data_IF_475001113832
#
_entry.id   IF_475001113832
#
_cell.length_a   1.000
_cell.length_b   1.000
_cell.length_c   1.000
_cell.angle_alpha   90.00
_cell.angle_beta   90.00
_cell.angle_gamma   90.00
#
_symmetry.space_group_name_H-M   'P 1'
#
loop_
_entity.id
_entity.type
_entity.pdbx_description
1 polymer ?
#
# COMPACT_ATOMS: atom_id res chain seq x y z
N UNK A 1 -2.36 -18.55 9.86
CA UNK A 1 -3.34 -19.10 10.79
C UNK A 1 -3.05 -20.52 11.30
N UNK A 2 -2.17 -20.61 11.90
CA UNK A 2 -1.89 -22.42 12.77
C UNK A 2 -2.23 -22.54 13.66
N UNK A 3 -3.37 -22.75 13.79
CA UNK A 3 -4.42 -23.01 15.38
C UNK A 3 -5.53 -22.33 15.72
N UNK A 4 -6.03 -21.40 14.77
CA UNK A 4 -6.94 -20.47 14.54
C UNK A 4 -8.55 -21.63 14.42
N UNK A 5 -9.14 -21.63 15.78
CA UNK A 5 -10.65 -22.12 15.22
C UNK A 5 -11.61 -21.27 15.75
N UNK A 6 -12.53 -20.90 14.50
CA UNK A 6 -13.58 -19.89 14.58
C UNK A 6 -14.93 -21.08 15.35
N UNK A 7 -15.18 -20.37 16.61
CA UNK A 7 -16.08 -21.16 17.78
C UNK A 7 -17.61 -21.04 17.04
N UNK A 8 -17.87 -19.80 16.22
CA UNK A 8 -19.63 -19.49 15.14
C UNK A 8 -19.22 -19.38 14.41
N UNK A 9 -18.38 -19.95 13.23
CA UNK A 9 -18.24 -19.53 11.65
C UNK A 9 -17.46 -20.13 10.79
N UNK A 10 -17.55 -20.28 9.75
CA UNK A 10 -16.72 -20.66 8.86
C UNK A 10 -15.87 -19.28 8.55
N UNK A 11 -14.76 -19.70 8.08
CA UNK A 11 -13.53 -18.39 7.73
C UNK A 11 -12.95 -18.86 6.43
N UNK A 12 -13.37 -18.12 5.38
CA UNK A 12 -13.04 -17.96 4.05
C UNK A 12 -11.43 -17.18 3.78
N UNK A 13 -10.62 -17.80 3.59
CA UNK A 13 -9.26 -17.24 2.90
C UNK A 13 -8.98 -17.67 2.31
N UNK A 14 -8.12 -16.64 1.67
CA UNK A 14 -7.49 -16.75 0.50
C UNK A 14 -6.34 -15.62 0.34
N UNK A 15 -5.24 -15.99 0.37
CA UNK A 15 -4.04 -14.86 -0.28
C UNK A 15 -4.42 -14.51 -1.82
N UNK A 16 -4.92 -14.64 -2.31
CA UNK A 16 -4.72 -14.44 -3.61
C UNK A 16 -5.57 -13.50 -4.69
N UNK A 17 -6.84 -13.35 -3.83
CA UNK A 17 -8.17 -12.58 -3.43
C UNK A 17 -8.05 -12.17 -2.75
N UNK A 18 -8.25 -10.56 -2.79
CA UNK A 18 -8.68 -9.08 -2.46
C UNK A 18 -10.15 -9.83 -1.23
N UNK A 19 -10.30 -8.53 -0.17
CA UNK A 19 -11.26 -8.89 0.73
C UNK A 19 -12.80 -8.81 0.18
N UNK A 20 -13.01 -7.56 -1.13
CA UNK A 20 -13.89 -7.49 -2.00
C UNK A 20 -14.69 -8.77 -3.26
N UNK A 21 -13.54 -9.25 -3.60
CA UNK A 21 -13.33 -10.21 -3.85
C UNK A 21 -13.94 -11.64 -3.22
N UNK A 22 -13.48 -11.94 -2.59
CA UNK A 22 -13.93 -12.74 -1.80
C UNK A 22 -15.59 -12.68 -1.34
N UNK A 23 -16.34 -11.53 -1.13
CA UNK A 23 -17.60 -11.24 -0.63
C UNK A 23 -18.20 -11.26 -1.68
N UNK A 24 -17.89 -10.83 -3.03
CA UNK A 24 -18.84 -11.05 -4.44
C UNK A 24 -18.83 -12.39 -4.54
N UNK A 25 -17.88 -13.40 -4.79
CA UNK A 25 -17.75 -14.23 -5.41
C UNK A 25 -18.63 -15.08 -4.15
N UNK A 26 -18.86 -14.68 -2.69
CA UNK A 26 -19.69 -15.57 -1.52
C UNK A 26 -20.81 -14.83 -1.57
N UNK A 27 -21.46 -14.06 -1.69
CA UNK A 27 -22.73 -13.42 -1.71
C UNK A 27 -23.37 -13.66 -3.28
N UNK A 28 -22.51 -13.26 -4.32
CA UNK A 28 -23.26 -13.45 -5.54
C UNK A 28 -22.58 -14.50 -6.23
N UNK A 29 -22.84 -15.68 -6.76
CA UNK A 29 -21.59 -16.77 -6.59
C UNK A 29 -21.82 -17.26 -8.38
N UNK A 30 -23.49 -16.81 -8.74
CA UNK A 30 -23.61 -16.71 -10.53
C UNK A 30 -23.64 -15.53 -11.12
N UNK A 31 -23.25 -14.20 -10.18
CA UNK A 31 -23.57 -13.15 -10.87
C UNK A 31 -21.86 -12.73 -11.49
N UNK A 32 -21.61 -12.45 -12.69
CA UNK A 32 -20.50 -11.77 -13.36
C UNK A 32 -19.67 -10.96 -12.39
N UNK A 33 -18.06 -10.98 -12.44
CA UNK A 33 -17.45 -10.01 -11.44
C UNK A 33 -17.56 -8.76 -11.81
N UNK A 34 -18.20 -7.94 -11.16
CA UNK A 34 -18.05 -6.30 -11.98
C UNK A 34 -16.95 -5.92 -11.73
N UNK A 35 -16.35 -4.75 -13.04
CA UNK A 35 -15.19 -4.17 -13.13
C UNK A 35 -15.09 -3.22 -11.98
N UNK A 36 -15.72 -3.10 -10.98
CA UNK A 36 -15.62 -2.03 -9.93
C UNK A 36 -14.29 -3.36 -8.99
N UNK A 37 -15.53 -4.54 -8.34
CA UNK A 37 -14.28 -5.38 -7.75
C UNK A 37 -13.29 -5.75 -8.61
N UNK A 38 -13.37 -6.18 -9.61
CA UNK A 38 -12.06 -6.60 -10.32
C UNK A 38 -10.83 -5.31 -10.29
N UNK A 39 -11.03 -4.23 -10.64
CA UNK A 39 -9.96 -3.22 -10.51
C UNK A 39 -9.57 -2.70 -9.23
N UNK A 40 -10.64 -2.65 -7.90
CA UNK A 40 -10.34 -2.84 -6.19
C UNK A 40 -9.19 -3.79 -6.08
N UNK A 41 -9.53 -4.93 -6.68
CA UNK A 41 -8.90 -6.04 -6.33
C UNK A 41 -7.02 -6.04 -6.63
N UNK A 42 -7.14 -5.50 -8.29
CA UNK A 42 -5.99 -5.24 -8.58
C UNK A 42 -5.04 -4.16 -8.38
N UNK A 43 -5.56 -3.32 -7.73
CA UNK A 43 -4.78 -2.57 -6.83
C UNK A 43 -4.40 -3.16 -5.24
N UNK A 44 -5.85 -3.89 -4.62
CA UNK A 44 -5.50 -4.32 -3.27
C UNK A 44 -4.38 -5.10 -3.10
N UNK A 45 -4.34 -6.04 -4.01
CA UNK A 45 -3.23 -6.91 -3.96
C UNK A 45 -2.30 -6.73 -4.59
N UNK A 46 -1.91 -5.65 -5.29
CA UNK A 46 -0.83 -5.14 -6.03
C UNK A 46 -0.13 -5.91 -7.08
N UNK A 47 -1.39 -6.04 -8.21
CA UNK A 47 -1.06 -7.00 -9.22
C UNK A 47 -0.98 -6.06 -10.55
N UNK A 48 -1.54 -5.26 -10.54
CA UNK A 48 -1.60 -4.11 -11.62
C UNK A 48 -1.45 -5.11 -12.91
N UNK A 49 -2.84 -5.66 -13.26
CA UNK A 49 -2.17 -6.86 -14.67
C UNK A 49 -3.28 -6.39 -15.60
N UNK A 50 -4.22 -5.46 -14.99
CA UNK A 50 -5.21 -4.47 -16.08
C UNK A 50 -4.05 -2.75 -16.62
N UNK A 51 -4.47 -3.28 -17.75
CA UNK A 51 -3.96 -1.87 -18.55
C UNK A 51 -5.45 -0.07 -17.96
N UNK A 52 -6.78 -0.98 -17.69
CA UNK A 52 -7.69 -0.25 -17.49
C UNK A 52 -7.52 0.26 -15.63
N UNK A 53 -6.77 -0.72 -14.69
CA UNK A 53 -7.03 -0.46 -13.29
C UNK A 53 -6.59 1.26 -13.16
N UNK A 54 -5.51 1.50 -13.35
CA UNK A 54 -5.00 2.89 -12.99
C UNK A 54 -6.48 4.10 -12.98
N UNK A 55 -6.54 4.29 -14.28
CA UNK A 55 -7.58 5.31 -14.88
C UNK A 55 -8.76 4.76 -14.24
N UNK A 56 -9.11 3.80 -13.82
CA UNK A 56 -10.51 3.57 -13.43
C UNK A 56 -10.11 3.90 -12.22
N UNK A 57 -9.64 3.35 -11.44
CA UNK A 57 -9.20 3.73 -9.89
C UNK A 57 -8.60 4.79 -9.65
N UNK A 58 -8.27 5.80 -10.13
CA UNK A 58 -8.08 7.51 -10.13
C UNK A 58 -9.06 7.88 -9.98
N UNK A 59 -9.84 7.42 -10.97
CA UNK A 59 -11.08 8.11 -11.11
C UNK A 59 -12.46 8.09 -10.09
N UNK A 60 -12.06 6.72 -9.43
CA UNK A 60 -13.03 6.02 -7.96
C UNK A 60 -12.61 7.02 -6.85
N UNK A 61 -11.55 7.17 -6.81
CA UNK A 61 -10.45 7.51 -5.67
C UNK A 61 -11.13 8.97 -5.39
N UNK A 62 -11.78 9.56 -6.78
CA UNK A 62 -12.14 11.31 -7.04
C UNK A 62 -14.12 10.94 -6.30
N UNK A 63 -14.59 9.91 -5.83
CA UNK A 63 -15.92 9.30 -5.83
C UNK A 63 -16.68 9.39 -4.20
N UNK A 64 -17.53 9.75 -3.94
CA UNK A 64 -17.91 10.05 -2.89
C UNK A 64 -18.37 8.00 -2.20
N UNK A 65 -17.80 8.04 -1.22
CA UNK A 65 -17.53 6.77 -0.51
C UNK A 65 -18.92 6.41 -0.15
N UNK A 66 -19.83 6.09 -0.87
CA UNK A 66 -21.45 6.05 -0.67
C UNK A 66 -21.97 4.88 -1.39
N UNK A 67 -22.95 3.88 -0.60
CA UNK A 67 -23.58 2.59 -1.76
C UNK A 67 -24.11 2.71 -2.78
N UNK A 68 -24.91 4.00 -2.99
CA UNK A 68 -25.52 4.42 -4.01
C UNK A 68 -24.99 4.50 -5.23
N UNK A 69 -24.12 5.90 -4.97
CA UNK A 69 -22.52 5.77 -5.78
C UNK A 69 -21.84 4.50 -6.30
N UNK A 70 -21.46 3.55 -5.84
CA UNK A 70 -20.73 2.86 -5.86
C UNK A 70 -21.56 1.59 -6.70
N UNK A 71 -23.14 1.42 -6.33
CA UNK A 71 -24.21 0.95 -7.43
C UNK A 71 -23.88 0.91 -8.28
N UNK A 72 -24.51 2.22 -8.52
CA UNK A 72 -24.29 3.43 -10.11
C UNK A 72 -22.61 3.09 -11.10
N UNK A 73 -21.63 3.00 -10.25
CA UNK A 73 -20.60 2.66 -11.33
C UNK A 73 -20.66 1.16 -11.69
N UNK A 74 -20.84 0.49 -10.37
CA UNK A 74 -20.66 -0.57 -10.85
C UNK A 74 -21.74 -1.22 -12.14
N UNK A 75 -22.93 -0.63 -12.31
CA UNK A 75 -23.36 -0.64 -13.18
C UNK A 75 -23.52 0.22 -14.21
N UNK A 76 -22.50 0.74 -14.42
CA UNK A 76 -22.17 1.64 -15.66
C UNK A 76 -21.71 0.93 -17.20
N UNK A 77 -22.68 1.10 -18.11
CA UNK A 77 -22.76 1.04 -19.65
C UNK A 77 -21.12 0.97 -19.67
N UNK A 78 -20.38 0.63 -20.67
CA UNK A 78 -19.67 0.89 -21.54
C UNK A 78 -19.06 1.96 -22.31
N UNK A 79 -19.44 2.74 -22.36
CA UNK A 79 -19.39 4.45 -22.49
C UNK A 79 -19.10 5.29 -21.35
N UNK A 80 -19.98 4.87 -20.37
CA UNK A 80 -20.11 5.48 -19.23
C UNK A 80 -18.50 5.29 -18.80
N UNK A 81 -18.30 3.94 -18.60
CA UNK A 81 -17.26 3.41 -17.88
C UNK A 81 -15.87 3.75 -18.90
N UNK A 82 -15.83 3.97 -20.02
CA UNK A 82 -15.34 4.69 -20.91
C UNK A 82 -14.79 5.93 -20.46
N UNK A 83 -16.01 7.01 -20.10
CA UNK A 83 -15.83 8.52 -20.20
C UNK A 83 -14.91 8.30 -18.68
N UNK A 84 -15.60 7.39 -17.70
CA UNK A 84 -15.05 7.24 -16.14
C UNK A 84 -13.41 7.40 -16.22
N UNK A 85 -13.22 6.19 -16.98
CA UNK A 85 -11.65 6.09 -17.24
C UNK A 85 -10.56 7.27 -17.53
N UNK A 86 -11.42 7.96 -18.78
CA UNK A 86 -10.77 9.06 -19.64
C UNK A 86 -10.47 10.18 -18.79
N UNK A 87 -11.32 10.37 -17.27
CA UNK A 87 -11.10 11.39 -16.74
C UNK A 87 -10.32 11.11 -15.65
N UNK A 88 -9.93 9.26 -15.34
CA UNK A 88 -8.99 9.09 -14.65
C UNK A 88 -7.49 9.38 -14.68
N UNK A 89 -7.31 8.72 -15.91
CA UNK A 89 -5.88 8.71 -16.97
C UNK A 89 -5.16 10.20 -17.11
N UNK A 90 -5.40 10.93 -16.96
CA UNK A 90 -4.44 12.57 -16.48
C UNK A 90 -4.40 12.25 -15.07
N UNK A 91 -5.09 11.73 -13.65
CA UNK A 91 -5.37 11.84 -12.91
C UNK A 91 -3.64 11.07 -11.99
N UNK A 92 -4.24 9.64 -12.74
CA UNK A 92 -2.75 9.06 -12.74
C UNK A 92 -1.81 8.94 -13.39
N UNK A 93 -1.65 9.56 -14.52
CA UNK A 93 -0.70 10.35 -15.34
C UNK A 93 0.11 11.40 -13.97
N UNK A 94 -0.73 12.19 -13.92
CA UNK A 94 -0.53 13.18 -12.73
C UNK A 94 0.78 12.89 -11.51
N UNK A 95 -0.46 11.79 -10.73
CA UNK A 95 0.38 11.09 -9.81
C UNK A 95 1.23 10.42 -9.74
N UNK A 96 1.31 9.34 -10.50
CA UNK A 96 2.78 8.85 -10.89
C UNK A 96 3.91 9.60 -11.31
N UNK A 97 3.72 10.71 -12.09
CA UNK A 97 4.67 11.85 -12.05
C UNK A 97 5.00 12.36 -10.71
N UNK A 98 4.45 12.78 -9.77
CA UNK A 98 4.64 13.14 -8.27
C UNK A 98 5.24 11.86 -7.55
N UNK A 99 5.12 10.82 -7.77
CA UNK A 99 5.77 9.69 -7.32
C UNK A 99 6.89 9.54 -7.32
N UNK A 100 7.36 9.57 -8.80
CA UNK A 100 8.44 9.74 -9.43
C UNK A 100 9.14 11.06 -8.72
N UNK A 101 8.61 12.29 -8.77
CA UNK A 101 9.85 13.39 -8.81
C UNK A 101 9.99 13.40 -6.97
N UNK A 102 9.06 12.82 -6.42
CA UNK A 102 9.27 12.45 -5.10
C UNK A 102 10.29 11.18 -4.56
N UNK A 103 10.49 10.11 -4.96
CA UNK A 103 11.37 9.15 -5.28
C UNK A 103 12.52 9.41 -5.32
N UNK A 104 13.55 10.88 -5.88
CA UNK A 104 14.71 11.43 -6.60
C UNK A 104 14.53 11.96 -5.13
N UNK A 105 14.08 12.25 -4.19
CA UNK A 105 14.03 12.50 -2.91
C UNK A 105 14.75 11.54 -1.86
N UNK A 106 15.01 10.44 -2.21
CA UNK A 106 15.44 9.30 -1.50
C UNK A 106 16.91 9.60 -0.97
N UNK A 107 16.62 9.01 0.22
CA UNK A 107 18.16 8.55 1.11
C UNK A 107 18.51 7.79 1.38
N UNK A 108 19.83 7.05 1.16
CA UNK A 108 20.32 6.19 1.54
C UNK A 108 20.14 5.54 3.20
N UNK A 109 19.18 4.58 3.65
CA UNK A 109 19.39 3.79 4.99
C UNK A 109 19.85 2.61 5.24
N UNK A 110 20.76 2.58 6.33
CA UNK A 110 20.86 1.23 6.75
C UNK A 110 19.82 0.71 8.63
N UNK A 111 18.52 0.32 8.26
CA UNK A 111 17.95 -0.34 9.03
C UNK A 111 18.34 -1.77 9.74
N UNK A 112 18.72 -2.01 11.28
CA UNK A 112 19.18 -3.12 11.74
C UNK A 112 20.46 -3.81 10.93
N UNK A 113 21.31 -3.40 10.33
CA UNK A 113 22.07 -3.63 9.43
C UNK A 113 21.61 -3.85 8.23
N UNK A 114 20.21 -3.57 7.76
CA UNK A 114 20.25 -4.06 6.60
C UNK A 114 19.73 -2.07 5.80
N UNK A 115 20.78 -2.77 4.02
CA UNK A 115 20.47 -1.43 3.66
C UNK A 115 19.02 -1.13 2.50
N UNK A 116 18.73 0.21 2.43
CA UNK A 116 17.49 0.08 2.09
C UNK A 116 17.66 1.74 1.68
N UNK A 117 16.30 2.51 0.94
CA UNK A 117 16.26 3.70 0.51
C UNK A 117 14.76 4.07 1.50
N UNK A 118 15.42 5.49 1.89
CA UNK A 118 14.23 6.17 2.62
C UNK A 118 13.93 7.63 1.71
N UNK A 119 12.63 8.17 2.73
CA UNK A 119 11.76 9.27 1.95
C UNK A 119 10.53 9.45 2.57
N UNK A 120 10.74 11.22 2.91
CA UNK A 120 9.70 11.98 3.38
C UNK A 120 8.73 11.89 2.71
N UNK A 121 7.53 11.38 3.00
CA UNK A 121 6.54 11.67 1.97
C UNK A 121 5.16 11.28 3.10
N UNK A 122 4.15 11.79 2.44
CA UNK A 122 2.64 11.70 3.18
C UNK A 122 2.15 10.18 2.61
N UNK A 123 1.50 9.60 3.43
CA UNK A 123 0.62 8.65 3.88
C UNK A 123 0.23 7.72 2.53
N UNK A 124 -0.72 8.97 1.38
CA UNK A 124 -1.10 8.66 0.42
C UNK A 124 -0.27 8.26 -0.61
N UNK A 125 1.00 8.42 -0.53
CA UNK A 125 2.00 7.86 -1.77
C UNK A 125 2.77 6.83 -1.17
N UNK A 126 2.48 6.64 0.19
CA UNK A 126 3.93 5.29 0.45
C UNK A 126 3.69 3.97 -0.68
N UNK A 127 2.29 3.50 -1.21
CA UNK A 127 2.84 2.27 -2.20
C UNK A 127 3.29 2.59 -3.30
N UNK A 128 3.29 3.87 -3.97
CA UNK A 128 3.80 3.51 -5.15
C UNK A 128 5.25 4.43 -4.91
N UNK A 129 5.81 5.12 -4.63
CA UNK A 129 6.73 5.61 -3.97
C UNK A 129 7.55 4.22 -3.51
N UNK A 130 6.98 3.68 -2.42
CA UNK A 130 7.45 2.88 -1.37
C UNK A 130 8.04 0.90 -2.79
N UNK A 131 7.09 0.96 -3.52
CA UNK A 131 7.58 0.23 -4.54
C UNK A 131 8.61 0.92 -5.69
N UNK A 132 8.61 1.74 -6.08
CA UNK A 132 9.48 2.42 -6.61
C UNK A 132 11.39 1.99 -5.83
N UNK A 133 11.10 2.65 -4.62
CA UNK A 133 12.28 2.53 -4.06
C UNK A 133 12.80 0.89 -3.17
N UNK A 134 11.33 -0.10 -3.11
CA UNK A 134 12.05 -1.27 -3.08
C UNK A 134 12.94 -2.02 -4.19
N UNK A 135 11.99 -1.50 -5.74
CA UNK A 135 13.26 -1.99 -6.64
C UNK A 135 14.48 -1.15 -6.96
N UNK A 136 14.27 -0.10 -6.68
CA UNK A 136 15.57 0.43 -6.63
C UNK A 136 16.82 -0.30 -5.55
N UNK A 137 16.25 -0.33 -4.85
CA UNK A 137 17.09 -0.49 -3.41
C UNK A 137 17.48 -2.17 -3.38
N UNK A 138 16.63 -3.10 -4.12
CA UNK A 138 16.87 -4.44 -4.07
C UNK A 138 16.13 -4.97 -2.39
N UNK A 139 15.61 -4.04 -1.74
CA UNK A 139 15.09 -4.58 -0.26
C UNK A 139 13.85 -4.19 -0.25
N UNK A 140 14.20 -2.92 0.71
CA UNK A 140 12.76 -2.16 1.05
C UNK A 140 12.97 -0.80 0.51
N UNK A 141 11.90 -0.15 0.49
CA UNK A 141 11.59 1.17 0.60
C UNK A 141 10.95 1.82 2.21
N UNK A 142 11.53 2.71 2.69
CA UNK A 142 10.90 3.25 4.11
C UNK A 142 10.21 4.89 3.89
N UNK A 143 9.09 4.89 3.64
CA UNK A 143 8.59 6.16 3.94
C UNK A 143 8.24 6.73 5.27
N UNK A 144 8.11 8.06 5.38
CA UNK A 144 8.28 8.74 6.88
C UNK A 144 7.48 9.77 6.50
N UNK A 145 6.86 10.10 7.67
CA UNK A 145 5.80 11.65 7.82
C UNK A 145 5.80 11.65 9.31
N UNK A 146 6.04 13.17 9.50
CA UNK A 146 6.03 13.80 10.97
C UNK A 146 4.81 14.46 11.29
N UNK A 147 4.25 14.08 12.70
CA UNK A 147 2.83 15.21 12.81
C UNK A 147 3.22 15.11 14.46
N UNK A 148 1.82 15.36 15.02
CA UNK A 148 1.61 15.86 16.84
C UNK A 148 1.36 14.67 16.98
N UNK A 149 1.18 13.53 16.91
CA UNK A 149 1.26 11.82 17.16
C UNK A 149 2.80 11.27 17.14
N UNK A 150 3.73 12.14 16.71
CA UNK A 150 5.02 11.09 16.52
C UNK A 150 5.28 11.07 14.84
N UNK A 151 6.03 9.92 14.64
CA UNK A 151 6.43 10.15 13.32
C UNK A 151 6.11 8.91 12.97
N UNK A 152 5.01 7.94 11.43
CA UNK A 152 5.00 7.12 11.19
C UNK A 152 5.52 6.63 9.82
N UNK A 153 5.82 5.57 9.63
CA UNK A 153 6.69 4.91 8.77
C UNK A 153 5.64 3.51 8.40
N UNK A 154 6.42 3.45 6.90
CA UNK A 154 6.06 2.66 6.40
C UNK A 154 7.22 1.83 5.40
N UNK A 155 6.47 0.68 5.84
CA UNK A 155 7.60 -0.32 4.59
C UNK A 155 7.28 -0.70 3.68
N UNK A 156 7.46 -1.14 2.38
CA UNK A 156 7.40 -1.87 1.01
C UNK A 156 8.98 -2.35 0.62
N UNK A 157 8.15 -3.51 0.20
CA UNK A 157 9.56 -4.72 -0.47
C UNK A 157 8.61 -5.48 -1.76
N UNK A 158 9.05 -5.97 -2.49
CA UNK A 158 8.56 -6.89 -3.02
C UNK A 158 8.79 -8.85 -2.93
N UNK A 159 8.90 -9.55 -3.34
CA UNK A 159 8.70 -10.58 -2.61
C UNK A 159 10.24 -11.14 -2.09
N UNK A 160 11.23 -10.82 -2.93
CA UNK A 160 12.07 -11.11 -2.25
C UNK A 160 12.99 -10.51 -0.90
N UNK A 161 12.27 -10.08 -0.77
CA UNK A 161 12.72 -9.09 0.70
C UNK A 161 11.43 -9.19 1.89
N UNK A 162 11.42 -9.58 2.98
CA UNK A 162 10.20 -9.21 4.32
C UNK A 162 10.49 -8.23 4.71
N UNK A 163 9.71 -7.62 5.14
CA UNK A 163 9.77 -6.24 6.02
C UNK A 163 9.13 -6.26 7.00
N UNK A 164 8.54 -7.75 7.68
CA UNK A 164 7.93 -7.97 8.86
C UNK A 164 9.10 -7.68 10.31
N UNK A 165 10.16 -8.44 9.89
CA UNK A 165 11.23 -8.00 11.24
C UNK A 165 11.46 -6.50 11.27
N UNK A 166 12.02 -5.92 10.20
CA UNK A 166 11.87 -4.36 10.53
C UNK A 166 11.15 -3.71 11.33
N UNK A 167 9.70 -3.88 10.92
CA UNK A 167 8.79 -3.81 12.03
C UNK A 167 8.24 -3.92 13.15
N UNK A 168 8.69 -5.43 13.21
CA UNK A 168 8.43 -5.94 14.30
C UNK A 168 9.59 -5.09 15.78
N UNK A 169 10.51 -5.01 15.38
CA UNK A 169 11.27 -4.29 15.98
C UNK A 169 11.92 -3.28 16.65
N UNK A 170 10.20 -2.08 16.17
CA UNK A 170 9.68 -1.12 16.70
C UNK A 170 8.67 -1.30 16.96
N UNK A 171 8.34 -2.42 17.34
CA UNK A 171 6.60 -2.65 17.67
C UNK A 171 5.61 -2.65 16.52
N UNK A 172 6.02 -2.38 15.40
CA UNK A 172 5.01 -2.37 14.58
C UNK A 172 4.36 -3.96 13.86
N UNK A 173 4.05 -3.70 12.59
CA UNK A 173 3.77 -5.06 12.04
C UNK A 173 2.72 -4.54 10.68
N UNK A 174 2.19 -6.29 9.77
CA UNK A 174 1.63 -5.83 8.71
C UNK A 174 2.18 -6.87 7.82
N UNK A 175 1.96 -6.75 6.15
CA UNK A 175 2.37 -7.53 5.78
C UNK A 175 3.53 -8.02 5.20
N UNK A 176 3.99 -8.96 4.63
CA UNK A 176 5.57 -9.21 3.95
C UNK A 176 5.91 -8.04 3.59
N UNK A 177 5.05 -7.26 2.36
CA UNK A 177 5.52 -6.45 1.80
C UNK A 177 5.23 -4.95 1.53
N UNK A 178 4.22 -5.01 3.28
CA UNK A 178 3.40 -3.85 3.15
C UNK A 178 2.97 -3.62 4.73
N UNK A 179 4.21 -3.54 5.69
CA UNK A 179 3.91 -2.99 7.18
C UNK A 179 4.46 -2.47 7.29
N UNK A 180 4.38 -1.66 8.41
CA UNK A 180 5.02 -0.02 9.31
C UNK A 180 4.93 -0.16 10.51
N UNK A 181 5.66 1.54 11.26
CA UNK A 181 5.25 1.26 12.90
C UNK A 181 5.48 2.65 12.85
N UNK A 182 5.32 3.01 14.49
CA UNK A 182 5.10 4.55 14.71
C UNK A 182 6.46 4.75 16.04
N UNK A 183 7.32 5.83 16.06
CA UNK A 183 8.13 5.96 16.62
C UNK A 183 7.88 7.23 17.22
N UNK A 184 8.35 7.83 18.49
CA UNK A 184 8.67 9.41 19.15
C UNK A 184 9.32 9.76 18.17
N UNK A 185 9.13 11.47 18.22
CA UNK A 185 9.52 12.59 17.04
C UNK A 185 11.17 12.44 17.19
N UNK A 186 11.46 12.16 18.99
CA UNK A 186 12.74 11.97 19.22
C UNK A 186 13.80 11.48 18.62
N UNK A 187 12.88 10.12 17.97
CA UNK A 187 13.95 9.45 17.13
C UNK A 187 14.31 10.22 15.79
N UNK A 188 13.40 10.87 14.97
CA UNK A 188 13.45 11.30 13.63
C UNK A 188 15.09 11.37 13.89
N UNK A 189 16.19 12.22 14.84
CA UNK A 189 17.10 12.74 14.00
C UNK A 189 18.19 11.06 13.95
N UNK A 190 18.07 10.50 14.50
CA UNK A 190 18.50 9.40 14.43
C UNK A 190 17.99 8.46 12.96
N UNK A 191 16.87 8.52 12.35
CA UNK A 191 16.47 8.30 11.09
C UNK A 191 17.13 8.96 10.02
N UNK A 192 17.50 10.35 10.36
CA UNK A 192 17.87 10.98 9.36
C UNK A 192 19.79 11.14 9.53
N UNK A 193 20.01 10.23 10.06
CA UNK A 193 21.44 10.24 9.83
C UNK A 193 21.70 9.26 8.85
N UNK A 194 20.78 8.42 8.24
CA UNK A 194 20.98 7.10 7.43
C UNK A 194 21.16 5.44 8.30
N UNK A 195 21.30 6.06 9.40
CA UNK A 195 21.51 4.47 10.02
C UNK A 195 20.72 4.91 11.48
N UNK A 196 19.95 3.52 11.31
CA UNK A 196 18.76 3.29 12.20
C UNK A 196 18.57 1.82 12.80
N UNK A 197 18.69 1.78 13.89
CA UNK A 197 18.41 0.75 14.47
C UNK A 197 17.34 0.55 15.75
N UNK A 198 16.79 -0.73 16.26
CA UNK A 198 15.75 -0.52 16.99
C UNK A 198 16.08 -0.09 18.49
N UNK A 199 16.97 -1.05 18.34
CA UNK A 199 17.66 -0.62 20.04
C UNK A 199 19.01 0.76 19.25
N UNK A 200 18.97 1.86 20.45
CA UNK A 200 19.99 2.61 20.24
C UNK A 200 21.61 1.78 20.58
N UNK A 201 22.45 2.69 19.77
CA UNK A 201 23.51 2.60 20.41
C UNK A 201 24.15 2.26 21.74
N UNK A 202 24.35 1.48 22.43
CA UNK A 202 25.35 1.29 23.81
C UNK A 202 25.85 2.52 24.11
N UNK A 203 25.15 3.52 24.95
CA UNK A 203 25.66 4.64 25.80
C UNK A 203 27.38 4.26 25.99
N UNK A 204 28.42 4.85 25.29
CA UNK A 204 29.72 4.98 25.96
C UNK A 204 29.96 5.67 27.02
#
# INVERSE_FOLDING_TARGET
LTGFACRCGVVHFDMSKSGARLAWEFFHPEAPLPDLVRHVEDRDIWAWQYPESAPYLAALDMEPQDFARWQEIAAFSPAQRAAFMARGAAMDEKYRKLCTDLAENAQSVVFNGISGLMVNVPGVFHSLVGDLLARQSGTFGLMWSAGAKGVKVGLRSRSGFNCIPLAESMGGGGHAQACGFKMGVARLPELLSGVFNAAPPAAD
#
